data_IF_019044389066
#
_entry.id   IF_019044389066
#
_cell.length_a   1.000
_cell.length_b   1.000
_cell.length_c   1.000
_cell.angle_alpha   90.00
_cell.angle_beta   90.00
_cell.angle_gamma   90.00
#
_symmetry.space_group_name_H-M   'P 1'
#
loop_
_entity.id
_entity.type
_entity.pdbx_description
1 polymer ?
#
# COMPACT_ATOMS: atom_id res chain seq x y z
N UNK A 1 58.00 59.32 52.42
CA UNK A 1 57.71 59.42 50.92
C UNK A 1 57.20 58.20 50.60
N UNK A 2 55.68 58.37 50.92
CA UNK A 2 54.70 57.47 50.98
C UNK A 2 53.28 57.13 49.95
N UNK A 3 53.60 56.51 49.10
CA UNK A 3 52.34 56.57 47.92
C UNK A 3 51.42 55.53 48.29
N UNK A 4 50.54 56.14 48.50
CA UNK A 4 49.16 55.47 48.33
C UNK A 4 48.20 54.51 47.09
N UNK A 5 48.48 53.49 46.71
CA UNK A 5 47.86 52.80 46.03
C UNK A 5 46.22 52.31 46.21
N UNK A 6 45.30 53.43 45.37
CA UNK A 6 43.65 52.47 45.74
C UNK A 6 43.87 51.26 44.84
N UNK A 7 43.33 50.31 45.41
CA UNK A 7 42.54 49.31 44.61
C UNK A 7 41.19 49.68 44.48
N UNK A 8 40.51 49.85 43.22
CA UNK A 8 39.11 49.50 43.01
C UNK A 8 38.89 48.09 42.52
N UNK A 9 37.92 47.47 43.03
CA UNK A 9 37.37 46.32 43.03
C UNK A 9 36.60 46.45 41.95
N UNK A 10 36.87 45.74 41.11
CA UNK A 10 35.88 45.44 39.64
C UNK A 10 35.13 44.26 40.23
N UNK A 11 33.58 44.57 40.01
CA UNK A 11 32.63 43.60 40.38
C UNK A 11 32.17 43.16 39.00
N UNK A 12 32.58 42.12 38.72
CA UNK A 12 32.12 41.26 37.24
C UNK A 12 30.38 40.53 37.59
N UNK A 13 29.77 41.29 37.20
CA UNK A 13 28.34 40.55 36.80
C UNK A 13 28.19 39.22 35.82
N UNK A 14 28.26 38.06 36.32
CA UNK A 14 28.42 37.30 35.71
C UNK A 14 26.66 36.87 35.55
N UNK A 15 25.72 37.57 34.04
CA UNK A 15 24.87 37.27 33.67
C UNK A 15 24.64 36.20 33.13
N UNK A 16 23.92 34.51 33.61
CA UNK A 16 23.46 33.43 33.66
C UNK A 16 22.48 33.68 32.35
N UNK A 17 22.76 33.49 31.07
CA UNK A 17 21.42 33.52 29.99
C UNK A 17 21.54 32.13 30.09
N UNK A 18 19.84 31.66 30.41
CA UNK A 18 19.19 30.18 30.64
C UNK A 18 18.89 30.26 29.26
N UNK A 19 19.59 29.64 28.32
CA UNK A 19 18.65 29.60 26.89
C UNK A 19 17.56 28.48 26.79
N UNK A 20 16.30 28.82 26.74
CA UNK A 20 15.38 27.75 26.78
C UNK A 20 15.46 27.09 25.61
N UNK A 21 15.59 26.37 25.07
CA UNK A 21 15.78 25.33 23.73
C UNK A 21 14.31 24.99 24.22
N UNK A 22 13.26 25.32 23.84
CA UNK A 22 11.83 24.81 23.44
C UNK A 22 12.18 23.55 22.86
N UNK A 23 12.65 21.86 23.36
CA UNK A 23 12.24 20.90 22.35
C UNK A 23 11.06 20.70 21.56
N UNK A 24 10.67 21.10 20.57
CA UNK A 24 10.01 20.81 19.39
C UNK A 24 10.05 19.63 19.45
N UNK A 25 9.06 18.69 20.36
CA UNK A 25 9.17 17.71 20.15
C UNK A 25 8.40 17.02 19.02
N UNK A 26 9.06 16.54 17.89
CA UNK A 26 7.92 16.02 16.04
C UNK A 26 6.69 15.10 17.41
N UNK A 27 5.70 16.39 16.46
CA UNK A 27 4.67 16.11 16.75
C UNK A 27 4.13 14.48 15.92
N UNK A 28 3.88 13.33 16.65
CA UNK A 28 3.58 11.87 16.62
C UNK A 28 2.77 12.12 15.63
N UNK A 29 3.39 11.61 14.10
CA UNK A 29 2.30 11.33 12.98
C UNK A 29 1.02 10.61 13.60
N UNK A 30 0.15 10.98 12.95
CA UNK A 30 -1.26 10.32 13.24
C UNK A 30 -1.22 8.56 13.00
N UNK A 31 -1.26 7.57 14.04
CA UNK A 31 -1.50 6.21 13.62
C UNK A 31 -2.18 5.96 12.60
N UNK A 32 -1.46 5.71 11.91
CA UNK A 32 -2.32 4.79 10.45
C UNK A 32 -2.73 3.75 10.25
N UNK A 33 -3.68 3.23 10.30
CA UNK A 33 -4.59 1.94 10.24
C UNK A 33 -4.64 1.55 8.70
N UNK A 34 -4.58 0.28 8.74
CA UNK A 34 -5.05 -0.25 7.43
C UNK A 34 -6.19 -1.04 7.39
N UNK A 35 -7.19 -0.52 6.61
CA UNK A 35 -8.48 -0.60 6.63
C UNK A 35 -8.69 -2.26 6.53
N UNK A 36 -7.93 -2.99 7.16
CA UNK A 36 -8.80 -4.48 7.27
C UNK A 36 -10.25 -4.87 7.55
N UNK A 37 -10.74 -5.91 6.65
CA UNK A 37 -12.58 -6.49 6.75
C UNK A 37 -11.84 -7.59 7.65
N UNK A 38 -12.25 -8.17 8.21
CA UNK A 38 -12.20 -9.19 8.87
C UNK A 38 -13.81 -10.29 7.89
N UNK A 39 -13.56 -11.15 7.23
CA UNK A 39 -14.61 -11.89 6.66
C UNK A 39 -15.32 -13.17 7.91
N UNK A 40 -16.21 -12.82 7.60
CA UNK A 40 -17.09 -14.04 8.94
C UNK A 40 -17.38 -15.06 7.62
N UNK A 41 -17.73 -16.22 7.86
CA UNK A 41 -18.41 -17.37 7.14
C UNK A 41 -19.97 -16.55 6.72
N UNK A 42 -20.14 -16.74 5.09
CA UNK A 42 -21.31 -16.38 4.26
C UNK A 42 -20.65 -14.80 3.85
N UNK A 43 -19.82 -14.29 4.19
CA UNK A 43 -19.77 -13.05 3.90
C UNK A 43 -19.08 -13.23 2.34
N UNK A 44 -19.60 -11.85 1.25
CA UNK A 44 -18.84 -12.09 0.39
C UNK A 44 -17.87 -11.59 0.19
N UNK A 45 -16.56 -11.92 -0.23
CA UNK A 45 -15.67 -11.80 -0.84
C UNK A 45 -15.28 -9.86 -1.40
N UNK A 46 -14.09 -9.22 -0.90
CA UNK A 46 -14.59 -7.67 -1.44
C UNK A 46 -14.85 -8.13 -2.85
N UNK A 47 -15.23 -7.04 -3.83
CA UNK A 47 -15.12 -7.33 -5.14
C UNK A 47 -14.35 -6.14 -5.68
N UNK A 48 -12.51 -6.31 -5.67
CA UNK A 48 -11.81 -5.24 -6.12
C UNK A 48 -11.00 -5.96 -7.13
N UNK A 49 -10.44 -5.08 -7.68
CA UNK A 49 -9.14 -6.01 -8.99
C UNK A 49 -8.23 -6.60 -7.85
N UNK A 50 -7.85 -6.20 -6.86
CA UNK A 50 -6.92 -6.82 -6.16
C UNK A 50 -7.25 -6.86 -4.66
N UNK A 51 -7.26 -7.99 -3.90
CA UNK A 51 -7.18 -8.13 -2.51
C UNK A 51 -6.47 -8.90 -2.31
N UNK A 52 -5.60 -7.93 -0.84
CA UNK A 52 -5.22 -8.84 -0.22
C UNK A 52 -5.55 -9.46 1.09
N UNK A 53 -5.60 -10.90 1.30
CA UNK A 53 -5.63 -12.01 2.20
C UNK A 53 -5.09 -11.92 3.20
N UNK A 54 -5.05 -12.04 4.77
CA UNK A 54 -4.18 -11.89 5.41
C UNK A 54 -4.83 -13.30 6.40
N UNK A 55 -4.09 -14.42 6.43
CA UNK A 55 -4.51 -15.65 7.44
C UNK A 55 -3.62 -15.87 8.30
N UNK A 56 -4.03 -15.45 9.79
CA UNK A 56 -3.18 -15.39 10.47
C UNK A 56 -3.25 -17.03 11.22
N UNK A 57 -2.36 -17.31 11.54
CA UNK A 57 -1.86 -18.70 12.53
C UNK A 57 -2.91 -18.64 13.73
N UNK A 58 -2.92 -17.71 14.39
CA UNK A 58 -4.26 -17.40 15.47
C UNK A 58 -4.90 -16.67 15.55
N UNK A 59 -5.93 -16.14 16.33
CA UNK A 59 -6.53 -15.26 16.52
C UNK A 59 -5.69 -13.93 17.36
N UNK A 60 -5.18 -13.96 18.32
CA UNK A 60 -4.62 -13.30 19.03
C UNK A 60 -2.67 -12.50 18.02
N UNK A 61 -2.74 -13.04 16.97
CA UNK A 61 -1.90 -12.45 16.17
C UNK A 61 -2.46 -11.28 15.56
N UNK A 62 -3.75 -11.10 15.36
CA UNK A 62 -4.46 -10.44 14.50
C UNK A 62 -4.12 -8.72 15.75
N UNK A 63 -3.98 -9.08 17.07
CA UNK A 63 -4.05 -7.62 18.01
C UNK A 63 -2.57 -7.35 17.92
N UNK A 64 -1.49 -7.86 17.67
CA UNK A 64 -0.60 -7.71 18.11
C UNK A 64 0.45 -7.74 16.51
N UNK A 65 -0.12 -7.90 15.52
CA UNK A 65 0.34 -7.83 14.71
C UNK A 65 0.61 -6.38 13.42
N UNK A 66 2.08 -5.98 13.30
CA UNK A 66 2.46 -4.58 12.78
C UNK A 66 1.77 -4.26 11.17
N UNK A 67 1.13 -5.66 10.57
CA UNK A 67 0.42 -5.27 9.17
C UNK A 67 -1.33 -4.47 10.01
N UNK A 68 -1.01 -4.40 11.18
CA UNK A 68 -2.77 -3.32 11.31
C UNK A 68 -2.20 -1.79 10.96
N UNK A 69 -0.76 -1.66 11.30
CA UNK A 69 -0.53 -0.26 11.09
C UNK A 69 0.72 0.49 10.43
N UNK A 70 0.67 -1.02 9.38
CA UNK A 70 1.56 -0.84 7.91
C UNK A 70 1.27 0.90 7.12
N UNK A 71 1.62 1.70 7.18
CA UNK A 71 1.85 2.79 6.32
C UNK A 71 1.76 2.52 4.85
N UNK A 72 2.53 1.89 4.20
CA UNK A 72 2.64 0.87 3.15
C UNK A 72 1.39 -0.11 2.80
N UNK A 73 1.10 -0.82 3.35
CA UNK A 73 -0.56 -1.42 3.23
C UNK A 73 -1.91 -0.26 3.28
N UNK A 74 -1.29 0.83 3.91
CA UNK A 74 -2.95 1.55 3.82
C UNK A 74 -2.90 2.45 2.80
N UNK A 75 -1.42 2.66 2.25
CA UNK A 75 -1.20 3.17 1.00
C UNK A 75 -2.27 2.63 -0.47
N UNK A 76 -1.73 1.07 -0.01
CA UNK A 76 -2.42 -0.12 -1.12
C UNK A 76 -3.74 0.21 -1.04
N UNK A 77 -3.98 0.05 0.39
CA UNK A 77 -6.00 0.58 0.50
C UNK A 77 -6.22 1.73 -0.35
N UNK A 78 -6.20 2.37 -0.03
CA UNK A 78 -6.35 3.65 -0.77
C UNK A 78 -6.02 3.67 -2.13
N UNK A 79 -5.24 2.86 -2.85
CA UNK A 79 -5.45 3.06 -4.21
C UNK A 79 -6.20 1.32 -4.88
N UNK A 80 -6.84 1.16 -3.89
CA UNK A 80 -8.39 0.18 -3.44
C UNK A 80 -7.66 -1.52 -3.74
N UNK A 81 -7.08 -1.45 -3.52
CA UNK A 81 -5.85 -3.25 -2.90
C UNK A 81 -6.96 -3.37 -1.84
N UNK A 82 -7.74 -4.24 -2.11
CA UNK A 82 -8.91 -4.90 -1.04
C UNK A 82 -7.82 -5.64 0.44
N UNK A 83 -8.19 -4.89 1.46
CA UNK A 83 -7.45 -5.73 2.79
C UNK A 83 -8.75 -6.82 3.52
N UNK A 84 -8.47 -8.10 3.45
CA UNK A 84 -9.21 -9.02 4.09
C UNK A 84 -8.09 -9.57 5.35
N UNK A 85 -9.06 -9.71 6.07
CA UNK A 85 -8.67 -10.88 7.35
C UNK A 85 -9.58 -12.48 7.30
N UNK A 86 -8.86 -13.17 7.04
CA UNK A 86 -9.27 -14.17 7.01
C UNK A 86 -9.38 -15.34 8.80
N UNK A 87 -10.08 -15.84 8.85
CA UNK A 87 -10.50 -16.46 10.27
C UNK A 87 -9.48 -17.24 10.53
N UNK A 88 -8.34 -17.89 11.57
CA UNK A 88 -8.10 -19.04 11.39
C UNK A 88 -8.42 -20.19 11.44
N UNK A 89 -9.94 -20.02 11.66
CA UNK A 89 -10.83 -21.17 12.06
C UNK A 89 -12.03 -21.26 10.53
N UNK A 90 -11.80 -20.74 9.28
CA UNK A 90 -12.54 -20.96 8.25
C UNK A 90 -11.96 -21.62 7.19
N UNK A 91 -11.91 -23.02 7.79
CA UNK A 91 -11.44 -23.74 6.97
C UNK A 91 -11.76 -23.94 5.63
N UNK A 92 -13.06 -24.17 5.08
CA UNK A 92 -13.31 -23.09 3.78
C UNK A 92 -12.69 -22.89 2.93
N UNK A 93 -12.61 -21.23 3.64
CA UNK A 93 -11.81 -19.86 2.80
C UNK A 93 -10.59 -20.18 2.57
N UNK A 94 -9.89 -20.74 3.79
CA UNK A 94 -8.25 -21.36 3.30
C UNK A 94 -8.36 -22.39 2.37
N UNK A 95 -9.52 -23.08 2.53
CA UNK A 95 -8.75 -24.09 1.01
C UNK A 95 -9.20 -23.83 -0.22
N UNK A 96 -10.51 -23.29 -0.17
CA UNK A 96 -10.81 -22.15 -1.53
C UNK A 96 -9.30 -21.30 -1.87
N UNK A 97 -8.73 -20.78 -1.00
CA UNK A 97 -7.70 -19.79 -1.30
C UNK A 97 -6.53 -20.56 -1.72
N UNK A 98 -6.61 -22.21 -1.50
CA UNK A 98 -5.41 -23.21 -1.64
C UNK A 98 -4.01 -22.69 -0.70
N UNK A 99 -4.23 -22.26 1.23
CA UNK A 99 -3.22 -21.59 1.28
C UNK A 99 -2.84 -23.02 2.71
N UNK A 100 -1.54 -23.63 2.13
CA UNK A 100 -1.11 -24.85 2.80
C UNK A 100 -0.61 -24.52 4.06
N UNK A 101 0.04 -23.27 4.07
CA UNK A 101 0.51 -23.26 5.78
C UNK A 101 0.31 -21.55 5.93
N UNK A 102 0.09 -21.88 7.45
CA UNK A 102 -0.43 -20.39 8.43
C UNK A 102 0.87 -20.19 9.48
N UNK A 103 1.03 -18.37 9.55
CA UNK A 103 0.20 -17.93 8.87
C UNK A 103 0.90 -17.29 7.35
N UNK A 104 -0.17 -16.97 6.75
CA UNK A 104 0.04 -16.60 4.93
C UNK A 104 -0.82 -15.47 4.92
N UNK A 105 0.15 -14.53 3.80
CA UNK A 105 -0.43 -13.22 3.15
C UNK A 105 -0.43 -13.80 1.74
N UNK A 106 -1.64 -13.29 0.88
CA UNK A 106 -1.88 -13.76 0.04
C UNK A 106 -2.57 -12.61 -1.03
N UNK A 107 -2.14 -12.14 -2.45
CA UNK A 107 -2.67 -11.54 -2.90
C UNK A 107 -3.56 -12.19 -4.74
N UNK A 108 -5.08 -11.79 -4.19
CA UNK A 108 -5.98 -12.47 -5.27
C UNK A 108 -6.53 -11.85 -6.21
N UNK A 109 -6.16 -11.78 -7.35
CA UNK A 109 -7.18 -10.43 -8.50
C UNK A 109 -8.58 -11.31 -8.72
N UNK A 110 -9.22 -10.24 -9.31
CA UNK A 110 -10.53 -9.73 -9.56
C UNK A 110 -11.35 -11.41 -10.06
N UNK A 111 -10.38 -12.19 -10.77
CA UNK A 111 -10.40 -13.42 -11.21
C UNK A 111 -10.63 -14.29 -10.37
N UNK A 112 -10.50 -13.98 -8.90
CA UNK A 112 -10.07 -15.21 -7.89
C UNK A 112 -8.66 -15.98 -7.95
N UNK A 113 -7.76 -15.62 -8.41
CA UNK A 113 -6.40 -16.05 -9.06
C UNK A 113 -5.26 -15.40 -8.43
N UNK A 114 -4.64 -16.65 -7.56
CA UNK A 114 -3.44 -15.94 -6.33
C UNK A 114 -2.22 -15.59 -7.44
N UNK A 115 -2.20 -13.89 -7.55
CA UNK A 115 -0.92 -13.52 -7.86
C UNK A 115 0.00 -13.36 -7.37
N UNK A 116 0.29 -13.71 -6.31
CA UNK A 116 1.49 -13.65 -5.24
C UNK A 116 0.83 -14.12 -4.34
N UNK A 117 2.41 -14.82 -2.80
CA UNK A 117 1.62 -15.12 -1.85
C UNK A 117 3.45 -15.27 -0.80
N UNK A 118 2.85 -14.72 0.14
CA UNK A 118 3.97 -14.98 1.20
C UNK A 118 3.47 -15.72 2.43
N UNK A 119 4.36 -16.82 3.24
CA UNK A 119 4.10 -17.32 4.14
C UNK A 119 5.28 -17.54 5.21
N UNK A 120 5.33 -17.34 6.43
CA UNK A 120 5.92 -17.70 7.33
C UNK A 120 6.71 -19.12 7.64
N UNK A 121 7.87 -19.53 7.73
CA UNK A 121 8.05 -20.80 7.71
C UNK A 121 8.09 -20.95 9.43
N UNK A 122 8.09 -20.04 10.45
CA UNK A 122 8.61 -20.26 12.01
C UNK A 122 7.69 -18.91 12.32
N UNK A 123 6.95 -19.03 12.98
CA UNK A 123 6.55 -17.43 13.82
C UNK A 123 5.40 -16.70 13.08
N UNK A 124 5.12 -15.45 13.43
CA UNK A 124 4.24 -14.73 12.74
C UNK A 124 5.03 -13.93 11.25
N UNK A 125 4.07 -13.31 10.27
CA UNK A 125 4.31 -13.00 9.28
C UNK A 125 5.69 -11.66 9.60
N UNK A 126 6.32 -11.17 9.00
CA UNK A 126 6.79 -10.06 8.74
C UNK A 126 6.55 -9.03 7.74
N UNK A 127 5.90 -8.15 8.43
CA UNK A 127 5.28 -6.97 7.65
C UNK A 127 6.02 -6.53 6.38
N UNK A 128 7.40 -6.09 6.33
CA UNK A 128 8.55 -6.21 5.37
C UNK A 128 8.32 -6.94 4.00
N UNK A 129 7.97 -7.95 4.24
CA UNK A 129 7.66 -9.44 3.31
C UNK A 129 6.25 -8.99 2.84
N UNK A 130 5.20 -8.98 3.44
CA UNK A 130 3.92 -8.61 2.78
C UNK A 130 4.62 -7.45 2.14
N UNK A 131 4.68 -6.20 2.73
CA UNK A 131 4.60 -4.97 1.69
C UNK A 131 5.42 -5.30 0.48
N UNK A 132 6.60 -5.79 0.49
CA UNK A 132 7.40 -6.33 -0.31
C UNK A 132 6.28 -6.80 -1.45
N UNK A 133 6.17 -7.92 -1.27
CA UNK A 133 5.22 -8.91 -2.59
C UNK A 133 4.06 -7.92 -2.80
N UNK A 134 2.88 -7.30 -2.42
CA UNK A 134 2.34 -6.15 -2.92
C UNK A 134 2.87 -5.13 -3.77
N UNK A 135 4.02 -4.77 -3.25
CA UNK A 135 4.85 -3.72 -4.16
C UNK A 135 5.35 -4.43 -5.90
N UNK A 136 5.86 -5.25 -5.27
CA UNK A 136 6.16 -5.93 -6.66
C UNK A 136 5.26 -6.94 -7.58
N UNK A 137 4.12 -7.02 -6.97
CA UNK A 137 3.20 -7.40 -7.71
C UNK A 137 2.44 -6.11 -8.38
N UNK A 138 2.13 -5.57 -7.56
CA UNK A 138 1.87 -3.93 -8.51
C UNK A 138 2.67 -3.17 -9.33
N UNK A 139 3.94 -3.37 -9.37
CA UNK A 139 5.06 -2.96 -10.20
C UNK A 139 5.52 -3.94 -11.36
N UNK A 140 5.05 -5.40 -11.13
CA UNK A 140 4.60 -6.27 -12.35
C UNK A 140 3.60 -5.95 -13.26
N UNK A 141 2.57 -5.69 -12.68
CA UNK A 141 0.93 -4.95 -13.02
C UNK A 141 0.78 -3.93 -14.13
N UNK A 142 1.67 -3.34 -12.79
CA UNK A 142 2.13 -1.68 -14.18
C UNK A 142 2.68 -1.71 -15.55
N UNK A 143 3.76 -2.86 -15.43
CA UNK A 143 4.31 -2.84 -16.78
C UNK A 143 3.92 -3.97 -17.77
N UNK A 144 2.39 -4.76 -17.00
CA UNK A 144 1.63 -5.67 -18.14
C UNK A 144 0.81 -4.56 -18.79
N UNK A 145 0.38 -3.48 -17.65
CA UNK A 145 -0.25 -2.99 -18.91
C UNK A 145 0.67 -1.82 -19.65
N UNK A 146 1.74 -1.67 -19.48
CA UNK A 146 2.58 -0.61 -20.43
C UNK A 146 2.51 -1.76 -21.76
N UNK A 147 2.47 -2.76 -21.42
CA UNK A 147 2.11 -3.80 -22.70
C UNK A 147 0.99 -3.59 -23.06
N UNK A 148 0.16 -3.67 -22.56
CA UNK A 148 -1.36 -3.75 -23.11
C UNK A 148 -1.40 -2.48 -24.10
N UNK A 149 -0.46 -1.15 -23.29
CA UNK A 149 -1.50 0.20 -24.11
C UNK A 149 -0.54 0.48 -25.16
N UNK A 150 0.76 -0.29 -25.64
CA UNK A 150 1.33 -0.43 -26.56
C UNK A 150 1.06 -1.39 -27.77
N UNK A 151 0.31 -2.28 -27.28
CA UNK A 151 -0.51 -3.38 -28.34
C UNK A 151 -1.51 -2.66 -29.18
N UNK A 152 -2.34 -1.75 -27.61
CA UNK A 152 -3.47 -0.95 -28.51
C UNK A 152 -2.72 0.01 -29.49
N UNK A 153 -2.02 0.72 -29.24
CA UNK A 153 -1.34 1.75 -30.34
C UNK A 153 -1.42 1.13 -31.40
N UNK A 154 -0.44 0.07 -31.17
CA UNK A 154 0.04 -0.96 -32.38
C UNK A 154 -1.58 -0.94 -33.46
N UNK A 155 -2.68 -1.23 -33.10
CA UNK A 155 -3.51 -1.79 -32.83
C UNK A 155 -4.41 -0.90 -34.13
N UNK A 156 -4.44 0.39 -32.85
CA UNK A 156 -5.41 1.41 -33.70
C UNK A 156 -4.37 2.03 -34.82
N UNK A 157 -3.12 1.92 -34.93
CA UNK A 157 -2.52 2.64 -36.40
C UNK A 157 -2.60 1.80 -36.83
N UNK A 158 -2.69 0.36 -37.21
CA UNK A 158 -2.67 -0.63 -37.98
C UNK A 158 -4.58 -0.61 -38.72
N UNK A 159 -5.30 0.12 -38.23
CA UNK A 159 -6.63 0.69 -38.57
C UNK A 159 -7.97 -0.66 -37.66
N UNK A 160 -7.13 -1.46 -36.89
CA UNK A 160 -7.65 -2.52 -35.87
C UNK A 160 -8.53 -1.62 -34.67
N UNK A 161 -9.84 -0.62 -35.01
CA UNK A 161 -10.21 0.25 -34.39
C UNK A 161 -10.44 -0.77 -32.77
N UNK A 162 -11.18 -1.73 -33.07
CA UNK A 162 -12.32 -1.93 -32.32
C UNK A 162 -11.50 -2.70 -31.86
N UNK A 163 -10.48 -3.62 -31.88
CA UNK A 163 -9.84 -4.31 -30.68
C UNK A 163 -8.70 -3.19 -30.15
N UNK A 164 -8.28 -2.00 -30.55
CA UNK A 164 -7.87 -1.37 -29.57
C UNK A 164 -8.61 -0.86 -28.80
N UNK A 165 -9.99 -0.06 -28.81
CA UNK A 165 -10.80 0.25 -28.00
C UNK A 165 -11.10 -1.11 -26.78
N UNK A 166 -10.67 -1.64 -27.37
CA UNK A 166 -11.22 -2.79 -26.23
C UNK A 166 -9.77 -3.22 -25.21
N UNK A 167 -8.72 -2.95 -25.77
CA UNK A 167 -7.53 -3.03 -24.91
C UNK A 167 -7.80 -1.69 -24.02
N UNK A 168 -7.75 -0.21 -24.56
CA UNK A 168 -7.81 0.33 -23.81
C UNK A 168 -9.27 0.69 -22.67
N UNK A 169 -10.10 -0.09 -23.02
CA UNK A 169 -11.49 -0.06 -22.16
C UNK A 169 -11.01 -0.88 -20.96
N UNK A 170 -9.99 -1.90 -21.33
CA UNK A 170 -9.60 -3.10 -20.27
C UNK A 170 -8.42 -1.81 -19.36
N UNK A 171 -7.75 -1.16 -20.10
CA UNK A 171 -6.92 -0.56 -18.96
C UNK A 171 -7.90 0.44 -18.26
N UNK A 172 -8.78 1.22 -18.78
CA UNK A 172 -9.57 2.13 -18.33
C UNK A 172 -10.11 1.88 -16.76
N UNK A 173 -10.99 0.22 -17.17
CA UNK A 173 -11.15 -0.40 -15.61
C UNK A 173 -10.21 -0.75 -14.68
N UNK A 174 -9.19 -0.68 -14.38
CA UNK A 174 -7.99 -0.07 -13.94
C UNK A 174 -7.74 1.24 -13.05
N UNK A 175 -8.60 1.89 -13.33
CA UNK A 175 -8.82 3.52 -12.91
C UNK A 175 -8.06 3.42 -11.31
N UNK A 176 -8.94 2.73 -10.78
CA UNK A 176 -8.77 3.10 -9.33
C UNK A 176 -7.25 2.65 -9.15
N UNK A 177 -6.56 1.37 -9.36
CA UNK A 177 -5.51 0.96 -9.08
C UNK A 177 -4.32 1.95 -10.18
N UNK A 178 -4.58 2.14 -11.18
CA UNK A 178 -4.10 2.64 -12.33
C UNK A 178 -4.29 3.60 -12.90
N UNK A 179 -4.70 5.30 -11.97
CA UNK A 179 -5.13 5.82 -12.23
C UNK A 179 -4.25 7.50 -13.52
N UNK A 180 -3.24 6.38 -13.76
CA UNK A 180 -2.30 7.68 -14.56
C UNK A 180 -2.59 7.01 -15.98
N UNK A 181 -2.39 5.70 -15.87
CA UNK A 181 -2.12 4.77 -16.86
C UNK A 181 -4.06 4.46 -17.48
N UNK A 182 -5.20 5.01 -17.11
CA UNK A 182 -6.62 4.41 -17.21
C UNK A 182 -6.39 5.88 -17.99
N UNK A 183 -6.36 6.85 -17.37
CA UNK A 183 -6.31 8.53 -17.98
C UNK A 183 -5.73 8.40 -19.65
N UNK A 184 -4.23 8.02 -19.66
CA UNK A 184 -4.02 7.85 -20.76
C UNK A 184 -4.41 7.07 -21.88
N UNK A 185 -5.23 5.90 -21.36
CA UNK A 185 -6.18 4.87 -22.46
C UNK A 185 -7.40 5.77 -22.35
N UNK A 186 -8.28 6.66 -22.13
CA UNK A 186 -8.80 7.61 -22.24
C UNK A 186 -8.81 8.79 -22.97
N UNK A 187 -7.19 9.25 -23.20
CA UNK A 187 -7.36 10.61 -24.24
C UNK A 187 -6.79 9.30 -25.47
N UNK A 188 -6.47 8.37 -25.44
CA UNK A 188 -6.10 7.41 -26.65
C UNK A 188 -7.74 7.07 -27.34
N UNK A 189 -9.19 6.51 -26.31
CA UNK A 189 -10.44 6.50 -26.77
C UNK A 189 -10.71 7.52 -27.68
N UNK A 190 -10.61 8.90 -26.06
CA UNK A 190 -11.19 10.34 -27.38
C UNK A 190 -10.45 10.17 -28.40
N UNK A 191 -9.42 10.10 -29.00
CA UNK A 191 -9.16 10.22 -30.45
C UNK A 191 -9.37 9.58 -31.32
N UNK A 192 -9.76 8.22 -30.70
CA UNK A 192 -10.22 7.57 -31.72
C UNK A 192 -12.12 7.51 -31.76
N UNK A 193 -12.63 8.96 -31.13
CA UNK A 193 -14.20 9.02 -31.32
C UNK A 193 -14.76 8.55 -30.52
N UNK A 194 -14.79 7.79 -29.68
CA UNK A 194 -14.95 6.55 -28.98
C UNK A 194 -14.90 6.79 -27.25
N UNK A 195 -16.65 7.27 -26.78
CA UNK A 195 -16.29 8.05 -24.73
C UNK A 195 -15.96 6.36 -24.00
N UNK A 196 -14.93 6.83 -23.25
CA UNK A 196 -14.43 6.13 -21.93
C UNK A 196 -15.72 5.46 -21.33
N UNK A 197 -16.49 4.63 -21.48
CA UNK A 197 -17.64 4.04 -20.62
C UNK A 197 -17.15 3.25 -19.61
#
# INVERSE_FOLDING_TARGET
MSYWRARASALSALAMAAALTAQMQPASAPATFVPWKVLNAGDSPLKTELVLYWIPATRDEIRHSSLITSRPLALYASQCVGMQIVRPDDDDTIEHLGAEQLPVAMLVDGSGKVVAHVAAEAGALRTSDVEKMVRDALSNRDLEIDHVLDNARTKADAGEREAAVDLYRRVCALRCLFPRKARDAERALNKLGVAAK
#
